data_IF_457494270032
#
_entry.id   IF_457494270032
#
_cell.length_a   1.000
_cell.length_b   1.000
_cell.length_c   1.000
_cell.angle_alpha   90.00
_cell.angle_beta   90.00
_cell.angle_gamma   90.00
#
_symmetry.space_group_name_H-M   'P 1'
#
loop_
_entity.id
_entity.type
_entity.pdbx_description
1 polymer ?
#
# COMPACT_ATOMS: atom_id res chain seq x y z
N UNK A 1 26.01 -24.18 14.62
CA UNK A 1 25.47 -24.54 12.81
C UNK A 1 25.25 -22.88 12.82
N UNK A 2 26.26 -22.31 12.32
CA UNK A 2 25.63 -20.56 12.03
C UNK A 2 25.19 -20.46 10.84
N UNK A 3 23.69 -20.61 10.68
CA UNK A 3 23.39 -20.78 9.62
C UNK A 3 23.26 -19.28 8.93
N UNK A 4 24.36 -18.68 8.10
CA UNK A 4 23.98 -17.41 7.82
C UNK A 4 23.23 -17.85 6.45
N UNK A 5 21.92 -17.87 6.79
CA UNK A 5 20.89 -17.57 5.38
C UNK A 5 21.66 -15.88 4.23
N UNK A 6 21.65 -16.59 3.23
CA UNK A 6 22.30 -15.31 2.71
C UNK A 6 21.22 -14.35 2.29
N UNK A 7 21.19 -13.14 2.38
CA UNK A 7 19.89 -12.12 2.36
C UNK A 7 20.12 -12.32 0.98
N UNK A 8 18.51 -12.45 0.99
CA UNK A 8 17.88 -12.59 -0.24
C UNK A 8 17.71 -11.08 -0.65
N UNK A 9 17.69 -11.23 -1.94
CA UNK A 9 17.65 -9.66 -2.99
C UNK A 9 16.92 -8.98 -2.37
N UNK A 10 15.57 -9.53 -2.22
CA UNK A 10 13.76 -8.97 -1.58
C UNK A 10 14.26 -8.08 0.05
N UNK A 11 14.96 -8.28 0.64
CA UNK A 11 15.41 -8.27 2.34
C UNK A 11 16.32 -6.80 1.88
N UNK A 12 16.71 -6.20 0.86
CA UNK A 12 16.87 -4.68 0.20
C UNK A 12 15.66 -3.71 -0.28
N UNK A 13 14.87 -4.13 -0.23
CA UNK A 13 13.52 -3.14 -0.20
C UNK A 13 13.32 -2.29 0.02
N UNK A 14 13.83 -2.33 1.67
CA UNK A 14 13.44 -1.01 2.38
C UNK A 14 14.19 -0.07 2.06
N UNK A 15 15.78 -0.34 1.10
CA UNK A 15 16.08 0.58 0.89
C UNK A 15 15.59 0.91 -0.25
N UNK A 16 14.97 0.77 -0.91
CA UNK A 16 14.48 1.56 -1.70
C UNK A 16 13.11 2.24 -1.71
N UNK A 17 12.69 1.73 -0.72
CA UNK A 17 11.36 2.53 -0.03
C UNK A 17 12.01 4.15 0.43
N UNK A 18 13.73 4.05 0.98
CA UNK A 18 13.55 5.18 1.69
C UNK A 18 14.38 5.82 0.59
N UNK A 19 14.77 5.29 -0.54
CA UNK A 19 15.49 6.06 -1.26
C UNK A 19 14.81 6.87 -1.59
N UNK A 20 13.14 6.54 -2.53
CA UNK A 20 12.21 7.03 -3.07
C UNK A 20 11.58 8.06 -2.55
N UNK A 21 11.47 7.65 -0.59
CA UNK A 21 10.75 8.73 -0.06
C UNK A 21 11.66 10.26 0.03
N UNK A 22 13.26 9.75 -0.24
CA UNK A 22 13.86 10.23 -0.23
C UNK A 22 14.10 11.59 -1.52
N UNK A 23 14.22 10.82 -2.56
CA UNK A 23 14.09 11.55 -3.89
C UNK A 23 12.86 11.91 -4.17
N UNK A 24 11.91 11.82 -3.76
CA UNK A 24 10.68 12.53 -3.79
C UNK A 24 10.51 13.93 -2.94
N UNK A 25 11.03 13.53 -1.95
CA UNK A 25 11.89 15.21 -1.31
C UNK A 25 12.62 16.21 -1.99
N UNK A 26 13.28 15.81 -2.89
CA UNK A 26 13.82 16.07 -3.60
C UNK A 26 13.47 16.54 -5.15
N UNK A 27 12.90 15.83 -5.71
CA UNK A 27 11.67 15.64 -6.34
C UNK A 27 10.33 15.30 -6.69
N UNK A 28 9.21 15.74 -6.58
CA UNK A 28 8.21 15.36 -6.64
C UNK A 28 7.85 13.99 -7.58
N UNK A 29 8.41 14.86 -9.11
CA UNK A 29 8.31 13.21 -10.15
C UNK A 29 8.10 11.90 -10.18
N UNK A 30 9.56 12.00 -9.02
CA UNK A 30 9.62 10.02 -8.47
C UNK A 30 8.10 9.76 -8.01
N UNK A 31 7.49 10.48 -7.45
CA UNK A 31 6.15 9.60 -7.19
C UNK A 31 5.58 8.87 -8.11
N UNK A 32 5.49 9.31 -9.60
CA UNK A 32 5.37 7.81 -10.40
C UNK A 32 5.93 6.65 -10.16
N UNK A 33 7.05 6.74 -9.67
CA UNK A 33 7.46 5.00 -9.53
C UNK A 33 6.73 5.01 -8.42
N UNK A 34 6.71 5.29 -7.07
CA UNK A 34 5.55 4.87 -5.73
C UNK A 34 4.05 4.30 -7.00
N UNK A 35 3.97 4.68 -8.03
CA UNK A 35 2.62 4.25 -8.78
C UNK A 35 2.69 2.97 -8.90
N UNK A 36 4.14 2.47 -9.61
CA UNK A 36 4.58 0.98 -9.64
C UNK A 36 4.56 0.36 -8.32
N UNK A 37 4.74 0.70 -7.35
CA UNK A 37 4.86 -0.13 -6.09
C UNK A 37 3.46 -0.13 -6.03
N UNK A 38 2.34 0.58 -5.67
CA UNK A 38 1.11 0.75 -5.51
C UNK A 38 0.49 -0.29 -6.54
N UNK A 39 0.59 -0.91 -7.76
CA UNK A 39 -0.11 -1.43 -8.84
C UNK A 39 0.69 -2.89 -9.11
N UNK A 40 1.98 -3.08 -8.36
CA UNK A 40 2.91 -4.59 -8.25
C UNK A 40 1.49 -5.13 -7.46
N UNK A 41 1.48 -4.72 -5.63
CA UNK A 41 0.99 -5.87 -5.00
C UNK A 41 -0.36 -6.14 -5.46
N UNK A 42 -0.95 -4.89 -6.12
CA UNK A 42 -2.10 -5.54 -7.05
C UNK A 42 -2.37 -6.27 -8.18
N UNK A 43 -1.61 -6.75 -8.31
CA UNK A 43 -1.32 -7.76 -9.42
C UNK A 43 -1.12 -8.87 -9.27
N UNK A 44 -0.34 -8.83 -8.32
CA UNK A 44 0.09 -10.10 -7.62
C UNK A 44 -0.81 -10.83 -6.72
N UNK A 45 -1.89 -9.65 -6.13
CA UNK A 45 -3.32 -9.93 -5.67
C UNK A 45 -3.87 -10.94 -6.57
N UNK A 46 -4.46 -9.89 -7.76
CA UNK A 46 -5.44 -10.81 -8.68
C UNK A 46 -4.57 -12.03 -9.64
N UNK A 47 -3.68 -11.92 -10.14
CA UNK A 47 -3.05 -13.17 -10.71
C UNK A 47 -2.36 -14.01 -9.93
N UNK A 48 -1.94 -13.91 -8.34
CA UNK A 48 -1.30 -14.99 -7.77
C UNK A 48 -2.47 -15.24 -6.66
N UNK A 49 -3.30 -14.39 -6.37
CA UNK A 49 -4.48 -14.97 -5.25
C UNK A 49 -3.61 -15.04 -4.28
N UNK A 50 -2.63 -14.66 -3.93
CA UNK A 50 -1.72 -14.18 -2.27
C UNK A 50 -1.21 -13.56 -1.80
N UNK A 51 -1.14 -13.56 -0.75
CA UNK A 51 -0.96 -12.14 0.00
C UNK A 51 0.75 -12.37 0.39
N UNK A 52 1.63 -12.67 -0.78
CA UNK A 52 3.13 -12.90 -0.79
C UNK A 52 4.06 -11.71 -0.71
N UNK A 53 3.24 -10.78 -1.58
CA UNK A 53 3.28 -9.42 -1.62
C UNK A 53 3.53 -8.32 -0.07
N UNK A 54 2.57 -8.32 0.50
CA UNK A 54 1.95 -7.58 1.59
C UNK A 54 2.78 -8.30 2.82
N UNK A 55 2.93 -9.47 3.00
CA UNK A 55 3.86 -10.37 3.92
C UNK A 55 4.99 -10.79 3.62
N UNK A 56 5.82 -10.46 2.54
CA UNK A 56 7.00 -10.58 1.96
C UNK A 56 8.17 -9.91 1.47
N UNK A 57 7.50 -8.98 0.82
CA UNK A 57 8.03 -8.18 -0.19
C UNK A 57 7.72 -7.00 0.12
N UNK A 58 6.99 -6.26 0.92
CA UNK A 58 6.38 -4.78 1.30
C UNK A 58 7.52 -3.91 1.88
N UNK A 59 8.13 -3.42 1.04
CA UNK A 59 9.45 -2.66 1.15
C UNK A 59 9.19 -1.78 2.62
N UNK A 60 8.25 -0.99 2.52
CA UNK A 60 7.69 -0.45 3.87
C UNK A 60 7.78 -1.60 5.37
N UNK A 61 7.09 -2.61 5.13
CA UNK A 61 6.58 -3.37 5.96
C UNK A 61 8.16 -4.14 6.48
N UNK A 62 9.25 -4.55 5.73
CA UNK A 62 10.51 -4.85 6.06
C UNK A 62 11.27 -3.46 6.63
N UNK A 63 10.89 -2.00 6.48
CA UNK A 63 11.52 -1.14 7.11
C UNK A 63 11.05 -0.51 8.20
N UNK A 64 9.61 -1.09 8.78
CA UNK A 64 9.34 -0.68 9.61
C UNK A 64 9.86 -1.77 11.15
N UNK A 65 9.99 -2.99 10.74
CA UNK A 65 10.35 -4.67 11.12
C UNK A 65 11.91 -3.66 11.16
N UNK A 66 12.91 -3.82 10.80
CA UNK A 66 14.18 -3.28 10.58
C UNK A 66 14.06 -1.95 11.56
N UNK A 67 13.76 -1.12 11.53
CA UNK A 67 13.47 -0.21 12.36
C UNK A 67 12.92 -0.48 14.03
N UNK A 68 12.35 -1.11 13.96
CA UNK A 68 11.74 -2.01 15.11
C UNK A 68 12.48 -2.68 15.79
N UNK A 69 13.30 -3.44 15.11
CA UNK A 69 13.86 -4.53 15.87
C UNK A 69 15.34 -4.39 16.15
N UNK A 70 16.30 -3.70 15.34
CA UNK A 70 17.24 -3.38 15.48
C UNK A 70 17.59 -1.99 15.94
N UNK A 71 16.70 -0.71 16.21
CA UNK A 71 16.66 0.40 16.61
C UNK A 71 16.47 0.07 17.75
N UNK A 72 15.47 -0.65 18.40
CA UNK A 72 14.72 -0.97 19.63
C UNK A 72 13.52 0.29 19.48
N UNK A 73 13.23 0.73 18.75
CA UNK A 73 12.46 2.25 18.49
C UNK A 73 11.15 1.94 19.21
N UNK A 74 10.74 0.74 19.34
CA UNK A 74 9.05 0.13 19.29
C UNK A 74 8.73 -0.35 20.58
N UNK A 75 7.86 0.00 21.61
CA UNK A 75 7.18 -0.51 22.79
C UNK A 75 6.96 -2.31 22.92
N UNK A 76 6.65 -2.77 21.88
CA UNK A 76 6.39 -3.76 21.19
C UNK A 76 5.08 -4.61 21.66
N UNK A 77 4.30 -3.70 22.31
CA UNK A 77 3.11 -4.32 22.72
C UNK A 77 1.77 -4.16 22.04
N UNK A 78 1.45 -5.17 22.04
CA UNK A 78 0.79 -5.59 20.74
C UNK A 78 -0.91 -4.41 20.14
N UNK A 79 -1.14 -4.46 19.21
CA UNK A 79 -1.80 -3.38 18.91
C UNK A 79 -2.96 -3.74 19.60
N UNK A 80 -3.91 -2.29 20.19
CA UNK A 80 -4.98 -2.71 20.64
C UNK A 80 -6.24 -3.23 19.99
N UNK A 81 -7.73 -4.27 20.44
CA UNK A 81 -8.30 -4.80 19.34
C UNK A 81 -8.91 -4.10 18.71
N UNK A 82 -9.42 -2.80 19.10
CA UNK A 82 -9.76 -1.77 17.85
C UNK A 82 -8.92 -1.65 16.89
N UNK A 83 -7.89 -1.51 16.15
CA UNK A 83 -7.20 -1.84 15.33
C UNK A 83 -7.25 -2.50 14.78
N UNK A 84 -7.14 -4.13 15.25
CA UNK A 84 -7.41 -5.50 14.35
C UNK A 84 -8.85 -5.69 13.93
N UNK A 85 -9.84 -4.69 14.64
CA UNK A 85 -11.31 -4.98 14.04
C UNK A 85 -11.74 -4.92 13.00
N UNK A 86 -12.52 -5.52 12.51
CA UNK A 86 -12.41 -5.71 10.90
C UNK A 86 -13.26 -4.39 10.19
N UNK A 87 -14.58 -3.81 11.26
CA UNK A 87 -14.79 -2.45 11.42
C UNK A 87 -14.23 -1.41 10.99
N UNK A 88 -12.99 -1.24 11.96
CA UNK A 88 -12.07 -0.54 11.68
C UNK A 88 -11.28 -0.56 10.29
N UNK A 89 -10.66 -1.78 10.20
CA UNK A 89 -9.81 -1.92 8.81
C UNK A 89 -11.01 -1.92 7.25
N UNK A 90 -11.89 -2.00 7.25
CA UNK A 90 -12.79 -1.17 6.04
C UNK A 90 -13.29 -0.03 6.69
N UNK A 91 -13.68 0.31 7.51
CA UNK A 91 -13.80 2.30 7.87
C UNK A 91 -12.33 3.23 7.45
N UNK A 92 -11.41 2.85 7.55
CA UNK A 92 -9.97 3.10 7.22
C UNK A 92 -9.79 2.85 5.57
N UNK A 93 -10.15 1.88 5.10
CA UNK A 93 -9.74 1.26 4.09
C UNK A 93 -10.95 2.71 2.85
N UNK A 94 -12.14 2.64 3.56
CA UNK A 94 -12.94 3.60 3.24
C UNK A 94 -12.92 4.92 3.03
N UNK A 95 -12.28 5.17 3.81
CA UNK A 95 -11.58 6.51 4.67
C UNK A 95 -10.17 6.98 3.72
N UNK A 96 -9.60 5.95 2.98
CA UNK A 96 -8.60 6.16 2.00
C UNK A 96 -8.73 5.94 0.52
N UNK A 97 -10.04 5.18 0.64
CA UNK A 97 -10.29 5.73 -1.23
C UNK A 97 -10.64 6.69 -1.32
N UNK A 98 -11.66 7.03 -0.98
CA UNK A 98 -12.63 8.68 -0.47
C UNK A 98 -11.18 10.01 -0.75
N UNK A 99 -10.45 9.45 -0.10
CA UNK A 99 -8.65 10.46 0.17
C UNK A 99 -8.26 10.47 -1.44
N UNK A 100 -8.22 9.11 -1.95
CA UNK A 100 -7.68 8.86 -2.75
C UNK A 100 -7.95 9.47 -4.46
N UNK A 101 -9.89 9.20 -4.08
CA UNK A 101 -10.94 9.62 -5.18
C UNK A 101 -10.56 11.08 -5.17
N UNK A 102 -10.42 11.82 -4.42
CA UNK A 102 -10.62 13.42 -4.19
C UNK A 102 -9.55 13.52 -4.85
N UNK A 103 -8.20 12.92 -4.62
CA UNK A 103 -6.66 13.10 -5.61
C UNK A 103 -6.97 13.20 -6.73
N UNK A 104 -7.62 12.02 -7.28
CA UNK A 104 -7.83 11.68 -8.76
C UNK A 104 -8.96 12.99 -9.29
N UNK A 105 -9.67 13.24 -8.54
CA UNK A 105 -10.56 14.24 -9.30
C UNK A 105 -10.47 15.50 -8.99
N UNK A 106 -9.05 15.96 -8.18
CA UNK A 106 -8.31 17.39 -7.97
C UNK A 106 -7.17 17.86 -9.27
N UNK A 107 -6.85 16.18 -9.97
CA UNK A 107 -5.76 15.95 -10.70
C UNK A 107 -6.42 16.25 -12.18
N UNK A 108 -7.85 15.31 -11.98
CA UNK A 108 -8.55 15.23 -13.64
C UNK A 108 -8.85 16.81 -13.79
N UNK A 109 -9.54 17.39 -12.66
CA UNK A 109 -9.95 19.45 -12.58
C UNK A 109 -8.44 19.94 -13.05
N UNK A 110 -7.24 19.72 -12.71
CA UNK A 110 -5.59 20.55 -13.37
C UNK A 110 -5.89 20.38 -14.28
N UNK A 111 -6.39 18.62 -15.28
CA UNK A 111 -6.58 18.54 -16.48
C UNK A 111 -7.25 19.10 -17.24
N UNK A 112 -8.59 19.51 -16.84
CA UNK A 112 -10.03 20.61 -17.58
C UNK A 112 -9.50 21.60 -17.19
N UNK A 113 -8.32 22.24 -16.75
CA UNK A 113 -7.64 23.67 -16.92
C UNK A 113 -7.76 24.39 -15.72
N UNK A 114 -7.52 23.72 -14.62
CA UNK A 114 -8.02 24.50 -13.06
C UNK A 114 -5.75 24.80 -12.87
N UNK A 115 -5.65 26.02 -12.19
CA UNK A 115 -4.95 26.41 -11.59
C UNK A 115 -4.08 25.00 -10.80
N UNK A 116 -2.31 24.55 -10.88
CA UNK A 116 -1.65 24.09 -10.16
C UNK A 116 -2.13 24.34 -8.50
N UNK A 117 -1.85 23.59 -7.21
CA UNK A 117 -2.01 23.31 -6.12
C UNK A 117 -0.75 22.75 -5.77
N UNK A 118 0.08 23.07 -5.73
CA UNK A 118 1.42 22.42 -4.91
C UNK A 118 1.57 22.92 -3.71
N UNK A 119 0.58 21.81 -2.67
CA UNK A 119 0.57 21.90 -1.39
C UNK A 119 0.41 20.29 -1.43
N UNK A 120 1.43 19.75 -0.50
CA UNK A 120 1.64 18.36 0.12
C UNK A 120 1.01 18.05 1.45
N UNK A 121 -0.28 17.83 1.11
CA UNK A 121 -1.21 17.55 2.86
C UNK A 121 -1.08 16.61 3.54
N UNK A 122 -0.59 16.23 4.39
CA UNK A 122 -0.33 15.27 5.48
C UNK A 122 -1.49 15.21 6.03
N UNK A 123 -2.45 13.62 6.02
CA UNK A 123 -3.65 13.62 6.48
C UNK A 123 -4.32 14.91 6.51
N UNK A 124 -4.65 15.05 5.25
CA UNK A 124 -5.39 16.67 5.10
C UNK A 124 -5.29 17.61 6.23
N UNK A 125 -4.45 17.43 7.06
CA UNK A 125 -4.37 18.82 8.17
C UNK A 125 -3.36 19.84 8.25
N UNK A 126 -2.69 18.69 7.98
CA UNK A 126 -1.01 19.46 7.40
C UNK A 126 -0.72 20.05 6.20
N UNK A 127 -0.64 21.18 5.64
CA UNK A 127 -0.45 21.62 4.49
C UNK A 127 1.24 21.99 4.63
N UNK A 128 2.33 21.11 3.83
CA UNK A 128 3.55 21.89 3.51
C UNK A 128 3.69 22.60 2.12
N UNK A 129 3.76 23.78 2.43
CA UNK A 129 3.95 24.06 1.17
C UNK A 129 5.71 23.76 0.62
N UNK A 130 5.32 22.75 -0.65
CA UNK A 130 5.87 22.06 -1.37
C UNK A 130 7.05 23.40 -2.26
N UNK A 131 7.80 23.70 -1.82
CA UNK A 131 8.17 25.14 -3.17
C UNK A 131 9.04 24.89 -3.84
N UNK A 132 9.98 24.18 -3.30
CA UNK A 132 11.30 23.57 -4.29
C UNK A 132 11.13 23.13 -5.38
N UNK A 133 9.92 22.26 -5.55
CA UNK A 133 9.98 21.15 -6.45
C UNK A 133 9.50 21.94 -7.86
N UNK A 134 10.70 22.02 -8.70
CA UNK A 134 10.16 22.28 -9.83
C UNK A 134 9.69 21.26 -10.78
N UNK A 135 7.86 21.74 -11.34
CA UNK A 135 7.31 20.61 -12.02
C UNK A 135 6.77 21.56 -13.15
N UNK A 136 7.80 22.48 -13.77
CA UNK A 136 7.47 23.74 -14.77
C UNK A 136 7.71 22.99 -15.82
N UNK A 137 8.71 21.82 -15.98
CA UNK A 137 9.15 20.72 -17.27
C UNK A 137 8.04 19.89 -17.76
N UNK A 138 6.91 20.08 -16.41
CA UNK A 138 5.94 18.60 -17.36
C UNK A 138 4.26 19.20 -17.17
N UNK A 139 3.65 18.50 -17.35
CA UNK A 139 2.36 18.82 -17.92
C UNK A 139 1.72 19.12 -16.34
N UNK A 140 0.78 20.74 -16.37
CA UNK A 140 0.44 20.63 -14.43
C UNK A 140 -0.49 19.63 -13.77
N UNK A 141 -1.24 19.01 -15.05
CA UNK A 141 -1.99 17.31 -14.30
C UNK A 141 -0.93 16.34 -13.39
N UNK A 142 -0.04 15.98 -14.23
CA UNK A 142 1.11 15.31 -13.65
C UNK A 142 1.88 15.67 -12.81
N UNK A 143 1.84 17.29 -12.31
CA UNK A 143 2.65 17.47 -10.88
C UNK A 143 1.66 17.64 -9.73
N UNK A 144 0.21 17.85 -10.41
CA UNK A 144 -0.60 17.61 -9.48
C UNK A 144 -0.84 16.48 -8.68
N UNK A 145 -1.08 15.20 -9.66
CA UNK A 145 -1.01 13.66 -9.31
C UNK A 145 0.19 13.61 -8.31
N UNK A 146 1.61 14.60 -8.75
CA UNK A 146 2.70 13.75 -8.13
C UNK A 146 2.62 14.34 -6.77
N UNK A 147 2.01 15.39 -6.68
CA UNK A 147 2.32 15.61 -5.49
C UNK A 147 1.31 15.22 -4.42
N UNK A 148 -0.46 14.86 -5.48
CA UNK A 148 -0.92 13.99 -4.30
C UNK A 148 -0.26 12.83 -3.89
N UNK A 149 0.04 11.81 -4.92
CA UNK A 149 0.18 10.55 -4.18
C UNK A 149 1.69 10.56 -2.97
N UNK A 150 2.53 11.28 -3.33
CA UNK A 150 3.48 11.32 -2.56
C UNK A 150 3.04 12.02 -1.49
N UNK A 151 2.01 12.98 -1.40
CA UNK A 151 1.67 13.02 0.33
C UNK A 151 1.18 11.84 0.89
N UNK A 152 0.14 10.87 -0.06
CA UNK A 152 -0.52 10.00 0.68
C UNK A 152 0.72 8.87 1.25
N UNK A 153 1.61 8.99 0.24
CA UNK A 153 2.68 7.98 0.49
C UNK A 153 3.21 8.10 1.71
N UNK A 154 3.43 9.27 2.12
CA UNK A 154 4.49 9.86 3.19
C UNK A 154 3.59 10.43 4.32
N UNK A 155 2.22 10.60 4.63
CA UNK A 155 1.29 10.32 5.57
C UNK A 155 1.08 8.82 5.85
N UNK A 156 0.76 7.83 4.93
CA UNK A 156 1.16 6.34 5.65
C UNK A 156 2.49 6.03 6.17
N UNK A 157 3.57 6.68 5.55
CA UNK A 157 5.28 6.84 6.19
C UNK A 157 5.33 7.12 7.65
N UNK A 158 4.91 8.51 8.06
CA UNK A 158 4.39 8.90 9.01
C UNK A 158 3.38 8.26 10.23
N UNK A 159 2.54 7.90 9.66
CA UNK A 159 1.82 7.13 10.37
C UNK A 159 2.27 5.68 10.90
N UNK A 160 3.08 5.16 9.95
CA UNK A 160 3.87 3.76 10.09
C UNK A 160 4.65 3.85 11.32
N UNK A 161 5.46 4.91 11.31
CA UNK A 161 6.30 5.59 12.01
C UNK A 161 5.76 5.82 13.33
N UNK A 162 5.10 6.66 13.77
CA UNK A 162 4.30 6.98 14.64
C UNK A 162 3.70 5.36 15.57
N UNK A 163 3.09 4.57 14.98
CA UNK A 163 2.48 3.37 15.19
C UNK A 163 3.13 1.90 15.18
N UNK A 164 4.60 2.08 14.98
CA UNK A 164 5.77 1.59 15.08
C UNK A 164 6.05 2.05 16.75
N UNK A 165 6.74 3.27 17.00
CA UNK A 165 6.70 3.48 18.45
C UNK A 165 6.03 3.38 19.26
N UNK A 166 4.66 3.51 19.00
CA UNK A 166 3.50 3.45 20.07
C UNK A 166 3.52 1.82 20.15
N UNK A 167 2.97 0.58 19.04
CA UNK A 167 3.22 -0.70 19.06
C UNK A 167 4.12 -1.69 18.83
N UNK A 168 3.33 -2.61 18.62
CA UNK A 168 5.08 -3.64 17.57
C UNK A 168 5.01 -2.87 16.33
N UNK A 169 6.44 -3.37 15.73
CA UNK A 169 7.35 -2.49 14.11
C UNK A 169 6.00 -3.19 13.28
N UNK A 170 5.25 -3.67 13.45
CA UNK A 170 4.05 -3.88 12.07
C UNK A 170 2.84 -4.04 12.14
N UNK A 171 2.71 -2.89 13.28
CA UNK A 171 0.98 -2.50 13.79
C UNK A 171 0.92 -1.90 12.98
N UNK A 172 0.93 -1.20 12.08
CA UNK A 172 0.46 -0.30 10.23
C UNK A 172 0.03 -1.57 9.29
N UNK A 173 0.58 -2.34 9.48
CA UNK A 173 0.72 -3.43 8.56
C UNK A 173 -1.03 -4.53 8.38
N UNK A 174 -1.75 -4.19 9.98
CA UNK A 174 -2.86 -4.86 10.05
C UNK A 174 -3.94 -4.26 9.67
N UNK A 175 -4.14 -2.83 9.62
CA UNK A 175 -4.82 -2.12 9.23
C UNK A 175 -4.89 -0.87 8.00
N UNK A 176 -3.32 -1.63 7.08
CA UNK A 176 -3.04 -0.88 6.07
C UNK A 176 -4.17 -1.05 4.91
N UNK A 177 -4.53 -0.33 4.10
CA UNK A 177 -5.66 0.24 3.09
C UNK A 177 -5.44 -1.01 1.88
N UNK A 178 -3.54 -1.02 1.51
CA UNK A 178 -3.32 -1.91 0.39
C UNK A 178 -3.38 -3.16 0.96
N UNK A 179 -3.45 -3.62 2.31
CA UNK A 179 -3.49 -4.92 2.84
C UNK A 179 -4.87 -5.51 3.18
N UNK A 180 -5.62 -4.75 3.46
CA UNK A 180 -7.24 -5.25 3.39
C UNK A 180 -7.53 -5.26 1.85
N UNK A 181 -7.22 -4.72 1.18
CA UNK A 181 -7.76 -4.34 -0.22
C UNK A 181 -7.07 -5.66 -0.89
N UNK A 182 -5.55 -5.96 -1.11
CA UNK A 182 -5.10 -7.42 -1.49
C UNK A 182 -5.83 -8.52 -0.61
N UNK A 183 -6.41 -8.37 0.88
CA UNK A 183 -7.08 -9.47 1.22
C UNK A 183 -8.78 -9.79 0.48
N UNK A 184 -9.10 -8.45 0.52
CA UNK A 184 -10.76 -8.51 -0.59
C UNK A 184 -10.72 -9.23 -1.53
N UNK A 185 -9.40 -9.10 -2.52
CA UNK A 185 -9.38 -9.38 -3.56
C UNK A 185 -8.96 -11.09 -3.42
N UNK A 186 -8.18 -11.67 -2.73
CA UNK A 186 -7.76 -12.27 -2.52
C UNK A 186 -8.84 -13.91 -2.19
N UNK A 187 -10.03 -13.29 -0.90
CA UNK A 187 -10.92 -14.03 -0.48
C UNK A 187 -12.14 -13.97 -1.55
N UNK A 188 -12.02 -13.05 -2.64
CA UNK A 188 -13.16 -13.17 -3.50
C UNK A 188 -12.74 -14.05 -4.83
N UNK A 189 -11.68 -13.86 -4.89
CA UNK A 189 -10.80 -15.04 -5.83
C UNK A 189 -11.25 -16.53 -5.31
N UNK A 190 -11.06 -16.71 -4.02
CA UNK A 190 -10.88 -18.20 -3.46
C UNK A 190 -12.32 -18.56 -3.84
N UNK A 191 -13.24 -17.46 -3.24
CA UNK A 191 -14.13 -18.16 -2.64
C UNK A 191 -15.10 -18.16 -4.17
N UNK A 192 -14.64 -17.57 -5.66
CA UNK A 192 -14.91 -17.99 -6.98
C UNK A 192 -14.40 -19.24 -7.27
N UNK A 193 -13.08 -19.55 -7.14
CA UNK A 193 -12.23 -20.80 -7.14
C UNK A 193 -13.21 -21.84 -6.47
N UNK A 194 -13.58 -21.82 -5.28
CA UNK A 194 -14.47 -22.80 -4.67
C UNK A 194 -15.73 -23.31 -5.27
N UNK A 195 -16.15 -22.25 -5.73
CA UNK A 195 -17.37 -22.39 -6.76
C UNK A 195 -17.20 -23.13 -8.09
N UNK A 196 -16.27 -22.83 -8.64
CA UNK A 196 -15.84 -23.38 -9.76
C UNK A 196 -15.47 -24.66 -9.79
N UNK A 197 -14.49 -25.13 -9.22
CA UNK A 197 -14.08 -26.75 -9.08
C UNK A 197 -15.59 -27.12 -7.75
N UNK A 198 -16.40 -26.61 -7.39
CA UNK A 198 -17.79 -27.27 -6.48
C UNK A 198 -18.50 -27.45 -7.63
N UNK A 199 -18.94 -26.55 -9.35
CA UNK A 199 -19.32 -26.81 -10.25
C UNK A 199 -18.96 -27.61 -11.19
N UNK A 200 -17.04 -28.03 -11.55
CA UNK A 200 -16.80 -28.84 -12.36
C UNK A 200 -17.19 -30.29 -11.79
N UNK A 201 -16.83 -30.52 -10.41
CA UNK A 201 -16.86 -31.41 -9.75
C UNK A 201 -18.60 -32.43 -9.87
N UNK A 202 -19.45 -31.65 -9.99
CA UNK A 202 -20.82 -31.99 -9.61
C UNK A 202 -21.50 -32.39 -11.54
N UNK A 203 -21.02 -31.56 -12.49
CA UNK A 203 -20.99 -31.79 -14.03
C UNK A 203 -19.71 -33.26 -13.83
N UNK A 204 -18.66 -33.32 -13.38
CA UNK A 204 -17.90 -34.64 -13.90
C UNK A 204 -18.71 -36.11 -13.11
N UNK A 205 -19.16 -35.42 -12.03
CA UNK A 205 -19.83 -36.82 -11.21
C UNK A 205 -21.27 -36.93 -11.94
N UNK A 206 -21.82 -36.11 -12.51
CA UNK A 206 -23.40 -36.14 -12.86
C UNK A 206 -23.27 -37.16 -14.38
N UNK A 207 -21.71 -37.13 -14.82
CA UNK A 207 -21.70 -37.59 -16.85
C UNK A 207 -21.42 -39.08 -15.45
N UNK A 208 -20.35 -39.08 -14.80
CA UNK A 208 -20.65 -40.67 -15.03
C UNK A 208 -21.80 -41.76 -14.43
N UNK A 209 -22.71 -41.19 -13.50
CA UNK A 209 -23.21 -41.75 -13.12
C UNK A 209 -24.56 -41.99 -14.78
N UNK A 210 -24.32 -41.41 -15.81
CA UNK A 210 -25.17 -41.57 -17.02
C UNK A 210 -24.71 -42.50 -17.66
N UNK A 211 -23.18 -42.92 -17.33
CA UNK A 211 -22.13 -43.85 -18.34
C UNK A 211 -22.23 -45.30 -18.08
N UNK A 212 -23.35 -45.35 -16.71
CA UNK A 212 -23.05 -47.01 -16.68
C UNK A 212 -24.65 -47.39 -16.52
#
# INVERSE_FOLDING_TARGET
MNNARSKKWYDHLWIVELCYLFLGLFNILFAWLGMLFFCIPLLIAIFGGSKAYCNRYCGRGQLLGLLGDKLKLSRNVPPPKFLRSTWFRYGFLTFFMIMFGLMLFSTYKVFTGAPLSQTVTLLWVFKLPWQWADVSFVAPWAGQFAFGFFSVMLTSTVLGLVTMVLFRPRSWCVYCPMGTMTQGICKIRNGKKEKDYGRTGKEDSGTAETAG
#
